data_IF_708165995575
#
_entry.id   IF_708165995575
#
_cell.length_a   1.000
_cell.length_b   1.000
_cell.length_c   1.000
_cell.angle_alpha   90.00
_cell.angle_beta   90.00
_cell.angle_gamma   90.00
#
_symmetry.space_group_name_H-M   'P 1'
#
loop_
_entity.id
_entity.type
_entity.pdbx_description
1 polymer ?
#
# COMPACT_ATOMS: atom_id res chain seq x y z
N UNK A 1 6.69 -25.75 8.73
CA UNK A 1 6.19 -25.73 7.32
C UNK A 1 4.42 -25.48 7.49
N UNK A 2 3.34 -24.65 7.15
CA UNK A 2 2.05 -24.83 7.49
C UNK A 2 1.48 -24.49 5.85
N UNK A 3 1.04 -25.58 5.43
CA UNK A 3 0.46 -25.49 3.82
C UNK A 3 -0.95 -25.55 4.11
N UNK A 4 -2.18 -24.72 3.01
CA UNK A 4 -3.25 -24.56 2.90
C UNK A 4 -3.62 -25.77 1.87
N UNK A 5 -3.23 -25.08 0.10
CA UNK A 5 -3.03 -25.96 -0.51
C UNK A 5 -4.53 -25.46 -1.18
N UNK A 6 -5.45 -26.09 -1.89
CA UNK A 6 -6.51 -25.85 -3.20
C UNK A 6 -7.53 -25.50 -1.85
N UNK A 7 -8.39 -24.78 -1.59
CA UNK A 7 -9.33 -24.48 -1.61
C UNK A 7 -9.27 -22.76 -0.01
N UNK A 8 -10.42 -22.35 0.70
CA UNK A 8 -10.40 -21.78 2.11
C UNK A 8 -9.74 -21.79 3.46
N UNK A 9 -8.65 -21.68 3.70
CA UNK A 9 -7.72 -22.49 4.79
C UNK A 9 -7.85 -21.00 5.98
N UNK A 10 -7.59 -22.31 6.91
CA UNK A 10 -7.05 -21.51 8.12
C UNK A 10 -5.92 -22.02 8.94
N UNK A 11 -4.39 -21.50 8.83
CA UNK A 11 -3.40 -21.33 9.31
C UNK A 11 -2.58 -20.87 10.42
N UNK A 12 -2.71 -21.11 11.43
CA UNK A 12 -1.84 -20.57 12.86
C UNK A 12 -1.43 -21.57 13.42
N UNK A 13 -0.20 -20.57 13.58
CA UNK A 13 1.18 -20.78 14.24
C UNK A 13 1.43 -20.92 15.43
N UNK A 14 -0.11 -20.42 16.71
CA UNK A 14 -0.06 -19.66 17.69
C UNK A 14 1.18 -19.51 18.70
N UNK A 15 1.41 -21.02 18.78
CA UNK A 15 2.33 -21.03 19.94
C UNK A 15 3.96 -21.87 19.45
N UNK A 16 4.09 -21.74 18.56
CA UNK A 16 5.35 -22.19 17.23
C UNK A 16 6.35 -21.50 17.52
N UNK A 17 7.31 -22.19 17.19
CA UNK A 17 9.11 -21.40 16.42
C UNK A 17 8.41 -20.50 15.12
N UNK A 18 9.82 -20.69 15.24
CA UNK A 18 9.62 -20.01 13.73
C UNK A 18 9.01 -20.65 12.43
N UNK A 19 8.36 -20.23 11.89
CA UNK A 19 7.10 -21.09 10.81
C UNK A 19 7.44 -20.35 9.25
N UNK A 20 7.33 -21.19 8.34
CA UNK A 20 6.41 -20.57 6.82
C UNK A 20 5.24 -20.99 6.77
N UNK A 21 4.23 -20.34 6.49
CA UNK A 21 3.01 -20.37 6.02
C UNK A 21 2.47 -20.15 4.90
N UNK A 22 2.03 -20.81 3.97
CA UNK A 22 1.42 -20.89 2.62
C UNK A 22 0.49 -21.18 2.68
N UNK A 23 -0.62 -20.20 2.52
CA UNK A 23 -2.55 -20.83 2.12
C UNK A 23 -2.23 -21.81 0.93
N UNK A 24 -2.16 -21.15 -0.15
CA UNK A 24 -2.40 -22.07 -1.67
C UNK A 24 -3.15 -21.39 -2.20
N UNK A 25 -4.62 -21.59 -2.93
CA UNK A 25 -5.14 -21.19 -3.66
C UNK A 25 -6.57 -21.23 -2.78
N UNK A 26 -6.88 -19.40 -2.72
CA UNK A 26 -8.30 -19.64 -2.00
C UNK A 26 -8.26 -18.28 -1.45
N UNK A 27 -9.01 -18.16 -0.48
CA UNK A 27 -8.90 -17.23 0.07
C UNK A 27 -8.75 -17.65 1.63
N UNK A 28 -7.33 -17.71 2.03
CA UNK A 28 -6.86 -17.90 3.27
C UNK A 28 -6.87 -17.26 4.07
N UNK A 29 -6.87 -17.67 5.60
CA UNK A 29 -6.45 -16.73 7.38
C UNK A 29 -4.99 -17.39 7.39
N UNK A 30 -3.87 -16.57 7.61
CA UNK A 30 -2.72 -16.79 7.82
C UNK A 30 -2.28 -16.21 9.59
N UNK A 31 -2.24 -17.05 10.02
CA UNK A 31 -2.00 -16.24 12.17
C UNK A 31 -0.57 -16.61 12.39
N UNK A 32 0.55 -15.56 12.05
CA UNK A 32 1.55 -16.07 12.83
C UNK A 32 1.97 -16.68 14.52
N UNK A 33 2.41 -16.69 14.81
CA UNK A 33 2.61 -16.93 16.26
C UNK A 33 3.52 -15.75 16.56
N UNK A 34 4.34 -15.88 18.15
CA UNK A 34 5.50 -14.75 18.33
C UNK A 34 7.23 -15.30 17.80
N UNK A 35 7.19 -15.89 17.02
CA UNK A 35 8.44 -15.89 16.73
C UNK A 35 8.62 -14.94 15.05
N UNK A 36 9.65 -15.24 14.63
CA UNK A 36 9.91 -15.20 13.17
C UNK A 36 9.22 -15.43 12.49
N UNK A 37 7.65 -14.84 11.79
CA UNK A 37 7.49 -16.08 11.14
C UNK A 37 7.65 -15.89 9.03
N UNK A 38 7.28 -16.63 8.14
CA UNK A 38 7.70 -16.27 6.59
C UNK A 38 6.09 -16.58 6.54
N UNK A 39 5.12 -15.40 6.11
CA UNK A 39 4.06 -15.45 5.48
C UNK A 39 4.70 -15.98 3.73
N UNK A 40 4.26 -17.00 3.03
CA UNK A 40 4.19 -17.09 1.15
C UNK A 40 3.17 -16.48 0.74
N UNK A 41 3.04 -15.85 -0.33
CA UNK A 41 2.16 -15.25 -1.34
C UNK A 41 2.45 -15.80 -2.64
N UNK A 42 1.54 -16.60 -3.64
CA UNK A 42 2.50 -16.72 -5.18
C UNK A 42 0.98 -16.04 -5.92
N UNK A 43 1.35 -15.75 -7.22
CA UNK A 43 0.55 -15.23 -8.02
C UNK A 43 -0.82 -16.55 -8.34
N UNK A 44 -2.60 -16.11 -8.16
CA UNK A 44 -3.45 -16.58 -8.07
C UNK A 44 -3.70 -17.00 -6.75
N UNK A 45 -3.30 -17.29 -6.33
CA UNK A 45 -3.54 -17.40 -4.62
C UNK A 45 -4.62 -16.68 -4.07
N UNK A 46 -5.22 -15.57 -4.84
CA UNK A 46 -6.46 -15.64 -3.92
C UNK A 46 -6.35 -14.30 -3.33
N UNK A 47 -7.33 -14.39 -2.42
CA UNK A 47 -7.54 -13.01 -1.22
C UNK A 47 -6.99 -13.37 0.07
N UNK A 48 -5.91 -13.01 0.67
CA UNK A 48 -5.56 -13.54 2.22
C UNK A 48 -5.51 -12.48 3.06
N UNK A 49 -5.66 -13.05 4.26
CA UNK A 49 -5.62 -12.52 5.58
C UNK A 49 -4.64 -13.15 6.21
N UNK A 50 -3.48 -11.73 6.72
CA UNK A 50 -2.59 -11.94 7.33
C UNK A 50 -2.75 -11.22 8.52
N UNK A 51 -2.47 -12.52 9.70
CA UNK A 51 -2.80 -11.98 11.14
C UNK A 51 -1.49 -11.69 11.86
N UNK A 52 -0.61 -11.25 12.32
CA UNK A 52 0.51 -11.00 12.57
C UNK A 52 1.14 -10.69 14.16
N UNK A 53 -0.14 -10.56 14.98
CA UNK A 53 -0.17 -10.42 16.04
C UNK A 53 0.51 -11.31 17.08
N UNK A 54 0.93 -11.02 17.94
CA UNK A 54 1.54 -11.14 19.05
C UNK A 54 1.74 -10.68 20.35
N UNK A 55 0.98 -10.82 21.78
CA UNK A 55 1.10 -9.85 23.01
C UNK A 55 2.43 -10.42 23.87
N UNK A 56 2.72 -11.95 23.52
CA UNK A 56 3.49 -12.37 24.25
C UNK A 56 5.28 -12.03 24.12
N UNK A 57 5.89 -11.41 23.12
CA UNK A 57 7.09 -11.21 22.50
C UNK A 57 7.64 -10.11 22.38
N UNK A 58 6.66 -8.91 22.28
CA UNK A 58 6.86 -7.37 22.22
C UNK A 58 7.74 -7.45 20.22
N UNK A 59 8.52 -6.57 19.67
CA UNK A 59 9.00 -6.31 18.58
C UNK A 59 10.15 -6.77 18.35
N UNK A 60 10.48 -8.04 19.38
CA UNK A 60 11.61 -8.53 19.16
C UNK A 60 12.30 -9.87 17.88
N UNK A 61 10.82 -10.23 17.03
CA UNK A 61 10.83 -10.89 16.50
C UNK A 61 10.15 -10.90 15.13
N UNK A 62 10.86 -10.05 13.93
CA UNK A 62 10.32 -9.29 12.57
C UNK A 62 9.97 -10.49 11.45
N UNK A 63 8.50 -10.53 10.71
CA UNK A 63 8.00 -11.12 10.87
C UNK A 63 7.97 -10.58 8.84
N UNK A 64 7.88 -11.73 8.05
CA UNK A 64 8.47 -11.38 6.88
C UNK A 64 7.39 -11.86 5.68
N UNK A 65 6.70 -11.02 5.10
CA UNK A 65 5.93 -11.51 3.56
C UNK A 65 6.45 -11.42 2.80
N UNK A 66 6.86 -12.48 2.13
CA UNK A 66 7.45 -13.12 0.72
C UNK A 66 6.87 -13.14 -0.10
N UNK A 67 6.98 -12.87 -1.41
CA UNK A 67 6.66 -13.11 -2.93
C UNK A 67 7.06 -14.03 -3.66
N UNK A 68 6.14 -14.76 -4.03
CA UNK A 68 6.61 -15.72 -5.45
C UNK A 68 7.19 -14.80 -6.51
N UNK A 69 7.86 -15.97 -7.63
CA UNK A 69 8.06 -15.97 -8.63
C UNK A 69 6.39 -14.65 -9.51
N UNK A 70 6.74 -13.82 -10.32
CA UNK A 70 6.09 -13.05 -10.93
C UNK A 70 5.33 -12.19 -10.40
N UNK A 71 5.63 -11.34 -9.37
CA UNK A 71 4.88 -10.50 -8.42
C UNK A 71 6.13 -9.25 -8.17
N UNK A 72 6.20 -8.09 -9.27
CA UNK A 72 7.07 -7.55 -9.10
C UNK A 72 6.15 -5.71 -7.94
N UNK A 73 7.33 -5.15 -7.85
CA UNK A 73 6.66 -4.29 -6.54
C UNK A 73 5.57 -3.34 -7.44
N UNK A 74 6.07 -2.90 -8.82
CA UNK A 74 5.03 -2.30 -9.87
C UNK A 74 3.90 -3.08 -9.74
N UNK A 75 3.66 -4.13 -9.28
CA UNK A 75 2.72 -5.10 -10.01
C UNK A 75 1.58 -4.63 -8.42
N UNK A 76 2.09 -4.28 -7.54
CA UNK A 76 0.92 -3.70 -6.40
C UNK A 76 0.96 -2.99 -5.81
N UNK A 77 -0.43 -1.92 -5.76
CA UNK A 77 -0.83 -0.88 -4.68
C UNK A 77 -1.23 -0.76 -3.71
N UNK A 78 -0.10 -0.28 -2.53
CA UNK A 78 -0.35 -0.33 -1.04
C UNK A 78 -1.56 0.82 -0.94
N UNK A 79 -2.41 0.32 -0.06
CA UNK A 79 -3.49 1.62 0.48
C UNK A 79 -3.96 1.06 2.08
N UNK A 80 -4.47 1.77 2.45
CA UNK A 80 -4.79 1.71 3.94
C UNK A 80 -6.60 1.38 3.88
N UNK A 81 -6.88 0.64 4.23
CA UNK A 81 -8.33 0.03 4.53
C UNK A 81 -8.81 0.15 5.89
N UNK A 82 -9.39 1.33 6.71
CA UNK A 82 -9.44 1.42 8.70
C UNK A 82 -8.48 1.31 8.83
N UNK A 83 -8.17 0.54 9.80
CA UNK A 83 -7.06 0.43 10.48
C UNK A 83 -5.94 -1.01 9.64
N UNK A 84 -6.27 -1.12 8.54
CA UNK A 84 -5.46 -2.66 7.76
C UNK A 84 -4.46 -2.14 6.82
N UNK A 85 -3.39 -3.00 6.21
CA UNK A 85 -3.01 -2.60 5.32
C UNK A 85 -3.72 -3.37 4.08
N UNK A 86 -3.61 -2.78 2.88
CA UNK A 86 -4.33 -3.61 1.53
C UNK A 86 -3.07 -3.64 1.13
N UNK A 87 -2.64 -4.57 0.40
CA UNK A 87 -1.91 -4.89 -1.02
C UNK A 87 -2.77 -5.33 -1.91
N UNK A 88 -2.81 -4.69 -3.10
CA UNK A 88 -3.57 -5.24 -3.91
C UNK A 88 -2.87 -5.37 -5.17
N UNK A 89 -3.02 -6.85 -6.14
CA UNK A 89 -2.51 -7.10 -7.30
C UNK A 89 -3.00 -6.06 -8.51
N UNK A 90 -2.49 -6.09 -9.51
CA UNK A 90 -2.37 -5.31 -10.82
C UNK A 90 -3.67 -6.45 -11.82
N UNK A 91 -4.16 -7.64 -11.46
CA UNK A 91 -4.15 -8.78 -11.73
C UNK A 91 -6.07 -8.35 -11.29
N UNK A 92 -6.10 -7.63 -10.22
CA UNK A 92 -7.90 -7.70 -9.15
C UNK A 92 -8.23 -8.80 -9.02
N UNK A 93 -7.09 -9.66 -8.86
CA UNK A 93 -8.44 -11.31 -8.47
C UNK A 93 -6.97 -11.42 -6.90
N UNK A 94 -6.22 -10.64 -6.76
CA UNK A 94 -5.08 -11.31 -5.86
C UNK A 94 -5.20 -10.09 -4.89
N UNK A 95 -5.29 -10.54 -3.32
CA UNK A 95 -4.93 -9.35 -2.86
C UNK A 95 -4.48 -10.09 -1.58
N UNK A 96 -3.67 -9.37 -0.44
CA UNK A 96 -3.24 -9.82 0.52
C UNK A 96 -3.83 -8.06 1.86
N UNK A 97 -4.79 -8.40 2.66
CA UNK A 97 -5.17 -8.10 4.00
C UNK A 97 -3.92 -8.36 5.18
N UNK A 98 -3.47 -7.09 5.91
CA UNK A 98 -2.70 -7.31 7.04
C UNK A 98 -3.46 -6.39 8.02
N UNK A 99 -4.25 -7.71 8.80
CA UNK A 99 -4.95 -6.86 9.88
C UNK A 99 -3.89 -5.31 10.62
N UNK A 100 -5.07 -5.03 10.99
CA UNK A 100 -4.53 -3.39 12.26
C UNK A 100 -3.28 -2.75 11.53
N UNK A 101 -3.01 -3.07 11.09
CA UNK A 101 -1.27 -2.59 10.60
C UNK A 101 -1.09 -1.51 11.21
N UNK A 102 -2.03 -0.19 10.65
CA UNK A 102 -1.99 0.94 11.61
C UNK A 102 -2.85 1.36 12.94
N UNK A 103 -3.05 -0.35 13.53
CA UNK A 103 -3.63 0.34 15.33
C UNK A 103 -2.41 0.47 16.29
N UNK A 104 -2.04 1.66 16.45
CA UNK A 104 -1.72 2.40 17.15
C UNK A 104 -1.36 2.14 18.26
N UNK A 105 -2.33 0.97 19.37
CA UNK A 105 -2.36 0.38 20.17
C UNK A 105 -1.53 -0.56 20.37
N UNK A 106 -1.10 -1.57 19.26
CA UNK A 106 -0.56 -2.49 18.98
C UNK A 106 0.19 -2.62 18.11
N UNK A 107 1.24 -1.49 17.90
CA UNK A 107 1.97 -1.60 17.03
C UNK A 107 3.50 -1.85 17.71
N UNK A 108 3.69 -2.23 19.06
CA UNK A 108 4.42 -3.27 19.35
C UNK A 108 4.55 -5.21 19.13
N UNK A 109 2.70 -5.26 19.14
CA UNK A 109 2.78 -6.51 18.82
C UNK A 109 2.46 -6.94 17.40
N UNK A 110 2.59 -5.86 16.62
CA UNK A 110 2.34 -6.33 14.74
C UNK A 110 4.09 -6.57 15.09
N UNK A 111 3.97 -8.05 14.24
CA UNK A 111 5.58 -8.43 13.83
C UNK A 111 5.70 -8.67 12.30
N UNK A 112 4.83 -8.49 11.52
CA UNK A 112 5.18 -7.93 10.31
C UNK A 112 6.05 -7.12 9.55
N UNK A 113 6.97 -6.84 9.50
CA UNK A 113 7.86 -5.43 8.94
C UNK A 113 7.81 -5.40 7.73
N UNK A 114 8.38 -6.41 7.13
CA UNK A 114 8.59 -6.33 5.38
C UNK A 114 8.42 -6.77 4.41
N UNK A 115 8.35 -6.75 3.27
CA UNK A 115 7.95 -7.83 2.45
C UNK A 115 9.16 -7.64 1.34
N UNK A 116 9.26 -9.44 1.13
CA UNK A 116 10.01 -9.28 0.05
C UNK A 116 9.92 -9.92 -1.26
N UNK A 117 10.62 -9.25 -2.26
CA UNK A 117 10.00 -10.08 -3.52
C UNK A 117 11.20 -11.02 -4.03
N UNK A 118 10.37 -12.34 -5.17
CA UNK A 118 11.19 -13.01 -5.32
C UNK A 118 12.55 -12.26 -6.45
N UNK A 119 12.77 -11.28 -6.55
CA UNK A 119 14.12 -10.15 -7.12
C UNK A 119 15.04 -10.09 -5.89
N UNK A 120 14.45 -10.12 -5.05
CA UNK A 120 15.60 -9.62 -3.23
C UNK A 120 15.73 -8.18 -2.89
N UNK A 121 14.08 -7.80 -4.04
CA UNK A 121 14.01 -6.38 -3.67
C UNK A 121 13.26 -6.33 -2.25
N UNK A 122 12.72 -5.55 -1.50
CA UNK A 122 11.94 -5.15 -0.74
C UNK A 122 11.27 -4.13 0.13
N UNK A 123 10.34 -4.11 0.79
CA UNK A 123 9.75 -2.48 0.94
C UNK A 123 9.43 -3.09 2.48
N UNK A 124 9.77 -1.93 3.10
CA UNK A 124 10.29 -2.31 4.37
C UNK A 124 8.05 -1.04 5.03
N UNK A 125 8.39 -1.67 6.67
CA UNK A 125 7.03 -1.66 7.35
C UNK A 125 7.13 0.43 7.27
N UNK A 126 8.01 1.13 7.19
CA UNK A 126 8.13 2.46 6.98
C UNK A 126 7.46 3.14 5.57
N UNK A 127 8.47 2.53 4.79
CA UNK A 127 8.04 2.56 2.90
C UNK A 127 6.22 2.11 2.81
N UNK A 128 5.91 1.10 3.13
CA UNK A 128 4.70 0.36 3.01
C UNK A 128 3.16 1.52 3.63
N UNK A 129 3.82 2.04 4.77
CA UNK A 129 3.05 2.77 6.07
C UNK A 129 2.79 4.45 5.14
N UNK A 130 3.89 4.78 4.61
CA UNK A 130 4.09 5.67 3.38
C UNK A 130 3.48 6.00 2.20
N UNK A 131 3.28 4.70 1.59
CA UNK A 131 2.88 4.06 -0.04
C UNK A 131 1.36 4.62 0.91
N UNK A 132 1.06 3.38 1.81
CA UNK A 132 -0.34 3.31 1.68
C UNK A 132 -1.34 4.93 2.43
N UNK A 133 -0.73 5.48 3.18
CA UNK A 133 -1.33 6.83 3.67
C UNK A 133 -0.72 7.77 2.48
N UNK A 134 0.32 7.79 1.82
CA UNK A 134 0.02 9.00 0.78
C UNK A 134 -1.05 8.48 -0.32
N UNK A 135 -1.36 7.41 -0.58
CA UNK A 135 -2.54 6.87 -1.45
C UNK A 135 -3.71 7.93 -1.10
N UNK A 136 -4.31 7.67 0.49
CA UNK A 136 -5.29 8.19 0.65
C UNK A 136 -5.00 9.59 0.82
N UNK A 137 -4.43 10.60 0.73
CA UNK A 137 -3.69 11.70 1.13
C UNK A 137 -3.92 12.16 -0.71
N UNK A 138 -3.25 11.12 -1.51
CA UNK A 138 -3.53 12.12 -3.15
C UNK A 138 -5.08 11.29 -3.24
N UNK A 139 -5.57 10.36 -2.89
CA UNK A 139 -6.57 9.88 -3.71
C UNK A 139 -7.93 11.21 -2.55
N UNK A 140 -7.72 11.89 -1.81
CA UNK A 140 -8.25 12.73 -1.14
C UNK A 140 -8.07 14.24 -1.46
N UNK A 141 -6.78 14.67 -2.05
CA UNK A 141 -6.44 15.72 -2.85
C UNK A 141 -6.97 15.63 -4.34
N UNK A 142 -7.33 14.16 -4.85
CA UNK A 142 -7.98 14.40 -5.85
C UNK A 142 -9.56 14.57 -5.54
N UNK A 143 -10.03 14.43 -5.00
CA UNK A 143 -11.37 14.68 -4.18
C UNK A 143 -11.87 15.57 -3.91
N UNK A 144 -11.08 16.67 -2.92
CA UNK A 144 -11.09 18.06 -3.18
C UNK A 144 -10.35 19.09 -4.46
N UNK A 145 -9.91 18.37 -5.10
CA UNK A 145 -9.21 18.91 -6.23
C UNK A 145 -10.58 19.05 -7.27
N UNK A 146 -11.53 17.84 -7.22
CA UNK A 146 -12.95 17.77 -8.08
C UNK A 146 -14.17 18.44 -7.10
N UNK A 147 -13.82 18.42 -6.37
CA UNK A 147 -15.09 19.32 -5.04
C UNK A 147 -14.81 20.58 -5.37
N UNK A 148 -13.88 20.99 -5.68
CA UNK A 148 -13.14 22.82 -5.46
C UNK A 148 -13.11 22.92 -7.09
N UNK A 149 -13.51 22.53 -8.31
CA UNK A 149 -13.83 22.43 -9.57
C UNK A 149 -14.95 23.16 -9.56
N UNK A 150 -15.10 24.61 -10.16
CA UNK A 150 -16.32 25.13 -10.46
C UNK A 150 -16.29 25.99 -11.59
N UNK A 151 -16.89 24.55 -12.42
CA UNK A 151 -17.07 24.79 -14.12
C UNK A 151 -17.45 25.97 -14.12
N UNK A 152 -16.57 27.33 -15.46
CA UNK A 152 -17.32 28.86 -15.61
C UNK A 152 -18.50 28.17 -16.13
N UNK A 153 -19.35 29.03 -15.69
CA UNK A 153 -21.10 28.74 -16.16
C UNK A 153 -21.26 29.07 -17.40
N UNK A 154 -21.89 28.13 -18.65
CA UNK A 154 -21.77 28.26 -20.46
C UNK A 154 -22.24 29.42 -20.60
N UNK A 155 -21.60 30.51 -20.73
CA UNK A 155 -22.32 32.03 -21.18
C UNK A 155 -21.19 32.91 -20.80
N UNK A 156 -20.03 32.28 -20.13
CA UNK A 156 -19.08 34.07 -19.65
C UNK A 156 -18.05 34.12 -20.78
N UNK A 157 -18.33 33.47 -21.95
CA UNK A 157 -17.41 33.92 -23.04
C UNK A 157 -17.84 34.73 -23.70
N UNK A 158 -17.79 35.86 -23.63
CA UNK A 158 -17.88 37.56 -24.52
C UNK A 158 -16.42 37.80 -24.73
N UNK A 159 -15.76 37.61 -25.88
CA UNK A 159 -14.59 38.94 -26.64
C UNK A 159 -13.89 39.85 -24.96
N UNK A 160 -12.50 39.51 -25.60
CA UNK A 160 -11.58 40.53 -25.68
C UNK A 160 -11.25 41.08 -26.61
N UNK A 161 -11.22 42.30 -27.45
CA UNK A 161 -10.81 42.54 -28.55
C UNK A 161 -9.27 43.08 -28.82
N UNK A 162 -8.66 42.18 -29.81
CA UNK A 162 -7.32 41.68 -29.76
C UNK A 162 -6.73 43.72 -30.18
N UNK A 163 -5.36 43.58 -29.73
CA UNK A 163 -5.09 45.09 -30.56
C UNK A 163 -3.51 44.77 -29.89
N UNK A 164 -3.03 45.19 -30.99
CA UNK A 164 -1.93 44.28 -32.07
C UNK A 164 -0.11 44.93 -31.76
N UNK A 165 0.68 44.10 -31.47
CA UNK A 165 1.94 44.16 -31.92
C UNK A 165 3.00 44.94 -31.93
N UNK A 166 4.24 44.54 -31.43
CA UNK A 166 5.72 44.80 -31.31
C UNK A 166 6.15 45.86 -30.84
N UNK A 167 6.90 46.39 -29.96
CA UNK A 167 8.30 46.48 -29.71
C UNK A 167 9.12 47.65 -30.47
N UNK A 168 10.63 47.45 -29.99
CA UNK A 168 11.15 48.01 -28.55
C UNK A 168 12.34 49.79 -29.09
N UNK A 169 12.35 49.97 -28.07
CA UNK A 169 13.73 51.64 -27.54
C UNK A 169 13.91 51.76 -26.11
N UNK A 170 15.42 51.84 -26.00
CA UNK A 170 15.93 51.91 -24.88
C UNK A 170 16.62 53.30 -25.08
N UNK A 171 15.79 54.63 -24.15
CA UNK A 171 16.83 55.36 -24.02
C UNK A 171 17.21 55.76 -22.40
N UNK A 172 17.99 56.48 -22.51
CA UNK A 172 18.18 57.03 -21.24
C UNK A 172 17.98 58.19 -20.56
N UNK A 173 17.69 58.24 -19.44
CA UNK A 173 18.38 59.62 -18.09
C UNK A 173 18.23 60.70 -18.68
N UNK A 174 17.50 62.02 -17.35
CA UNK A 174 18.10 62.89 -16.62
C UNK A 174 16.76 64.26 -16.97
N UNK A 175 16.25 65.12 -15.95
CA UNK A 175 16.08 66.56 -16.16
C UNK A 175 16.93 66.96 -15.81
N UNK A 176 16.67 68.04 -17.07
CA UNK A 176 16.99 69.70 -16.66
C UNK A 176 16.24 70.34 -18.02
#
# INVERSE_FOLDING_TARGET
>A
MLEGGDGNDVLANEFGEEAILEGGKGDDTLKGGGHRDTFVFNLGDGKDLIQSYSPQYGSMHESTLRFGAGIAQSDLTASQSGNDLLLQHANGQDSIRVQGWFDLQKMDEMKLSQVVFADGTSWSREQLSQSAGASASQAQALINAMAAFNPPVAGAMMAQPDSQVAQPVLAASSWH
#
